data_IF_318814329888
#
_entry.id   IF_318814329888
#
_cell.length_a   1.000
_cell.length_b   1.000
_cell.length_c   1.000
_cell.angle_alpha   90.00
_cell.angle_beta   90.00
_cell.angle_gamma   90.00
#
_symmetry.space_group_name_H-M   'P 1'
#
loop_
_entity.id
_entity.type
_entity.pdbx_description
1 polymer ?
#
# COMPACT_ATOMS: atom_id res chain seq x y z
N UNK A 1 -4.51 2.64 6.17
CA UNK A 1 -3.27 2.39 6.94
C UNK A 1 -3.17 1.01 6.75
N UNK A 2 -4.42 0.47 7.19
CA UNK A 2 -4.24 -1.12 7.31
C UNK A 2 -3.76 -1.72 6.20
N UNK A 3 -3.92 -1.60 5.05
CA UNK A 3 -2.96 -1.94 3.38
C UNK A 3 -1.62 -2.21 3.78
N UNK A 4 -1.16 -0.78 3.80
CA UNK A 4 0.26 -0.60 4.54
C UNK A 4 0.65 -1.40 5.08
N UNK A 5 0.31 -1.37 6.68
CA UNK A 5 0.58 -2.26 7.59
C UNK A 5 0.76 -4.03 7.18
N UNK A 6 -0.10 -4.08 6.30
CA UNK A 6 -0.59 -5.60 6.03
C UNK A 6 1.13 -6.20 5.25
N UNK A 7 1.59 -5.12 4.36
CA UNK A 7 2.78 -5.17 3.48
C UNK A 7 4.10 -5.06 4.21
N UNK A 8 3.66 -3.67 5.36
CA UNK A 8 4.97 -3.78 6.50
C UNK A 8 5.23 -5.48 7.15
N UNK A 9 4.09 -5.80 7.36
CA UNK A 9 4.69 -7.49 8.42
C UNK A 9 4.77 -8.35 7.75
N UNK A 10 4.24 -8.38 6.01
CA UNK A 10 5.03 -9.35 5.14
C UNK A 10 5.98 -9.39 4.63
N UNK A 11 6.78 -8.10 5.02
CA UNK A 11 8.26 -8.15 4.35
C UNK A 11 9.16 -8.14 6.22
N UNK A 12 8.75 -8.59 7.13
CA UNK A 12 9.13 -9.07 7.97
C UNK A 12 10.22 -10.40 8.24
N UNK A 13 11.09 -10.79 8.65
CA UNK A 13 12.22 -12.01 8.71
C UNK A 13 11.41 -13.23 9.36
N UNK A 14 10.38 -12.48 10.56
CA UNK A 14 9.88 -13.51 11.65
C UNK A 14 8.19 -13.31 11.23
N UNK A 15 8.01 -14.14 10.10
CA UNK A 15 6.30 -14.62 10.05
C UNK A 15 5.88 -15.67 10.94
N UNK A 16 4.62 -15.37 11.78
CA UNK A 16 3.93 -16.43 12.08
C UNK A 16 4.09 -17.65 11.50
N UNK A 17 4.01 -19.08 11.29
CA UNK A 17 3.71 -19.65 9.85
C UNK A 17 2.59 -19.72 9.56
N UNK A 18 1.09 -19.88 10.16
CA UNK A 18 -0.05 -19.56 9.88
C UNK A 18 -0.60 -17.97 9.36
N UNK A 19 0.42 -17.52 8.52
CA UNK A 19 0.18 -16.48 7.42
C UNK A 19 1.02 -16.89 6.21
N UNK A 20 -0.54 -17.14 5.73
CA UNK A 20 -0.06 -17.69 4.34
C UNK A 20 -0.65 -16.77 3.17
N UNK A 21 -0.58 -15.94 2.92
CA UNK A 21 -0.84 -15.24 1.81
C UNK A 21 -1.26 -13.73 2.30
N UNK A 22 -1.52 -12.51 1.54
CA UNK A 22 -1.72 -11.04 1.72
C UNK A 22 -2.39 -10.76 0.51
N UNK A 23 -3.52 -9.80 1.49
CA UNK A 23 -4.43 -9.85 -0.11
C UNK A 23 -4.33 -7.67 0.87
N UNK A 24 -4.34 -7.10 -0.15
CA UNK A 24 -4.25 -5.08 0.41
C UNK A 24 -4.86 -4.25 -0.68
N UNK A 25 -5.70 -3.79 0.19
CA UNK A 25 -6.84 -3.20 -0.80
C UNK A 25 -6.46 -1.07 -0.35
N UNK A 26 -5.99 -0.31 -1.36
CA UNK A 26 -5.65 0.93 -1.45
C UNK A 26 -4.53 1.51 -0.76
N UNK A 27 -3.21 0.53 -0.29
CA UNK A 27 -1.87 1.02 0.03
C UNK A 27 -1.40 2.09 -0.01
N UNK A 28 -0.71 2.66 0.54
CA UNK A 28 0.34 3.58 -0.16
C UNK A 28 1.58 2.80 0.01
N UNK A 29 2.76 3.78 -0.88
CA UNK A 29 4.35 3.25 -1.10
C UNK A 29 4.69 3.21 0.80
N UNK A 30 4.93 4.62 1.26
CA UNK A 30 5.02 5.02 2.22
C UNK A 30 4.92 6.08 2.65
N UNK A 31 5.25 6.68 4.22
CA UNK A 31 4.12 7.76 4.56
C UNK A 31 4.80 8.96 4.07
N UNK A 32 5.89 9.82 4.15
CA UNK A 32 6.48 10.34 3.20
C UNK A 32 6.22 10.95 2.32
N UNK A 33 6.03 9.95 0.97
CA UNK A 33 5.44 10.15 -0.08
C UNK A 33 4.22 10.61 -0.26
N UNK A 34 3.16 10.08 0.77
CA UNK A 34 1.94 10.11 0.87
C UNK A 34 1.52 11.67 1.19
N UNK A 35 2.39 12.13 2.20
CA UNK A 35 2.77 13.47 2.77
C UNK A 35 3.04 14.47 1.80
N UNK A 36 3.65 13.96 0.63
CA UNK A 36 4.15 14.72 -0.17
C UNK A 36 3.03 14.89 -1.11
N UNK A 37 2.11 13.89 -1.27
CA UNK A 37 1.32 14.00 -2.89
C UNK A 37 0.03 14.79 -1.89
N UNK A 38 -0.37 14.69 -0.47
CA UNK A 38 -0.79 15.45 0.22
C UNK A 38 -1.13 16.79 -0.18
N UNK A 39 0.05 17.52 0.72
CA UNK A 39 1.01 18.68 0.59
C UNK A 39 0.49 19.35 -0.64
N UNK A 40 0.43 18.39 -1.66
CA UNK A 40 0.93 19.12 -3.30
C UNK A 40 -1.08 19.11 -3.68
N UNK A 41 -0.92 18.45 -3.80
CA UNK A 41 -2.36 17.79 -4.23
C UNK A 41 -3.74 18.28 -3.91
N UNK A 42 -3.72 18.29 -2.45
CA UNK A 42 -4.84 18.91 -1.78
C UNK A 42 -4.87 20.36 -1.17
N UNK A 43 -3.51 20.42 -0.99
CA UNK A 43 -3.62 22.50 -0.47
C UNK A 43 -2.75 22.74 -1.77
N UNK A 44 -1.79 22.53 -2.75
CA UNK A 44 -1.40 23.35 -3.75
C UNK A 44 -0.47 23.99 -3.09
N UNK A 45 0.15 23.77 -2.04
CA UNK A 45 1.39 23.81 -1.35
C UNK A 45 2.79 23.05 -1.83
N UNK A 46 4.09 24.29 -2.05
CA UNK A 46 5.11 23.63 -2.34
C UNK A 46 5.48 22.38 -1.14
N UNK A 47 6.14 21.37 -1.68
CA UNK A 47 6.54 19.99 -0.78
C UNK A 47 7.86 20.44 -0.02
N UNK A 48 8.65 20.92 -0.68
CA UNK A 48 10.10 22.10 -0.10
C UNK A 48 9.66 23.04 0.42
N UNK A 49 9.66 23.92 1.58
CA UNK A 49 10.64 23.10 3.05
C UNK A 49 9.50 22.37 3.55
N UNK A 50 7.92 22.38 3.12
CA UNK A 50 7.05 21.91 4.31
C UNK A 50 7.18 20.88 4.63
N UNK A 51 7.39 19.85 3.69
CA UNK A 51 7.38 17.98 4.34
C UNK A 51 8.43 17.62 4.98
N UNK A 52 9.53 18.30 4.54
CA UNK A 52 11.42 18.29 4.93
C UNK A 52 11.17 18.60 6.17
N UNK A 53 10.28 19.84 6.83
CA UNK A 53 10.33 20.80 7.88
C UNK A 53 9.93 19.91 8.80
N UNK A 54 8.07 19.07 8.58
CA UNK A 54 7.59 18.38 9.40
C UNK A 54 8.53 17.18 9.49
N UNK A 55 9.06 16.77 8.55
CA UNK A 55 9.93 15.01 8.92
C UNK A 55 10.81 14.99 10.28
N UNK A 56 12.12 16.79 9.87
CA UNK A 56 12.64 16.89 10.97
C UNK A 56 12.15 17.12 11.89
N UNK A 57 10.87 18.10 12.03
CA UNK A 57 10.48 18.34 13.45
C UNK A 57 9.64 16.61 14.18
N UNK A 58 9.74 15.95 13.22
CA UNK A 58 8.69 14.62 13.64
C UNK A 58 9.95 14.01 14.44
N UNK A 59 10.99 13.90 13.64
CA UNK A 59 12.07 12.98 13.87
C UNK A 59 12.66 13.25 15.11
N UNK A 60 12.86 15.08 15.45
CA UNK A 60 13.72 15.45 16.33
C UNK A 60 12.25 15.09 17.87
N UNK A 61 11.74 15.70 17.83
CA UNK A 61 10.44 15.69 19.02
C UNK A 61 9.78 14.12 19.17
N UNK A 62 9.55 13.56 18.27
CA UNK A 62 9.21 12.25 18.62
C UNK A 62 9.79 11.23 18.30
N UNK A 63 11.42 11.26 17.85
CA UNK A 63 11.62 10.08 17.63
C UNK A 63 11.26 9.17 16.14
N UNK A 64 10.69 9.85 15.81
CA UNK A 64 9.57 8.91 14.25
C UNK A 64 10.14 9.58 13.14
N UNK A 65 11.15 8.33 12.39
CA UNK A 65 11.33 9.02 10.87
C UNK A 65 9.79 8.14 10.07
N UNK A 66 9.51 9.67 8.94
CA UNK A 66 8.47 9.30 8.24
C UNK A 66 8.95 8.14 6.93
N UNK A 67 10.26 7.82 7.07
CA UNK A 67 11.12 7.06 5.96
C UNK A 67 10.75 5.88 6.25
N UNK A 68 10.76 5.17 7.54
CA UNK A 68 10.92 3.92 8.09
C UNK A 68 9.50 3.37 7.84
N UNK A 69 8.40 4.06 7.74
CA UNK A 69 6.98 3.46 7.39
C UNK A 69 7.04 3.58 5.92
N UNK A 70 7.47 2.42 5.28
CA UNK A 70 7.59 2.23 3.87
C UNK A 70 6.90 0.38 3.74
N UNK A 71 6.01 0.51 3.23
CA UNK A 71 5.38 -0.82 2.64
C UNK A 71 6.09 -0.81 1.21
N UNK A 72 6.86 0.10 1.00
CA UNK A 72 7.49 -0.18 -0.72
C UNK A 72 8.49 -0.77 -0.51
N UNK A 73 9.58 -0.46 0.60
CA UNK A 73 10.60 -1.16 0.72
C UNK A 73 10.24 -2.74 1.55
N UNK A 74 9.40 -2.66 2.79
CA UNK A 74 9.05 -4.43 3.42
C UNK A 74 8.85 -5.09 2.01
N UNK A 75 7.41 -4.46 1.19
CA UNK A 75 7.56 -5.73 0.08
C UNK A 75 8.29 -5.94 -0.78
N UNK A 76 9.54 -5.84 -0.94
CA UNK A 76 10.85 -6.01 -1.78
C UNK A 76 10.96 -7.42 -0.89
N UNK A 77 10.77 -7.67 0.56
CA UNK A 77 11.22 -8.98 0.95
C UNK A 77 10.26 -9.90 1.44
N UNK A 78 9.17 -9.46 0.51
CA UNK A 78 7.67 -10.49 0.88
C UNK A 78 8.04 -11.46 0.05
N UNK A 79 7.89 -12.80 0.41
CA UNK A 79 7.64 -13.98 -0.29
C UNK A 79 6.18 -15.11 -0.01
N UNK A 80 5.25 -14.35 0.35
CA UNK A 80 3.76 -14.70 0.37
C UNK A 80 2.92 -14.07 -0.45
N UNK A 81 1.95 -15.07 -1.54
CA UNK A 81 1.35 -14.87 -2.19
C UNK A 81 0.65 -13.55 -1.98
N UNK A 82 0.57 -12.92 -2.85
CA UNK A 82 0.31 -11.43 -2.73
C UNK A 82 -0.85 -10.74 -3.67
N UNK A 83 -1.92 -10.20 -3.24
CA UNK A 83 -2.93 -9.57 -4.01
C UNK A 83 -3.06 -7.95 -3.76
N UNK A 84 -2.87 -7.32 -4.36
CA UNK A 84 -2.60 -5.63 -4.38
C UNK A 84 -4.36 -5.41 -5.16
N UNK A 85 -4.97 -4.68 -4.97
CA UNK A 85 -6.63 -4.49 -5.14
C UNK A 85 -6.33 -2.47 -4.50
N UNK A 86 -7.25 -1.84 -5.87
CA UNK A 86 -7.09 -0.74 -5.81
C UNK A 86 -8.18 0.37 -6.77
N UNK A 87 -8.77 1.40 -6.12
CA UNK A 87 -9.38 2.12 -7.30
C UNK A 87 -8.95 2.71 -8.23
N UNK A 88 -9.16 3.08 -9.57
CA UNK A 88 -8.57 3.98 -10.07
C UNK A 88 -8.80 5.36 -9.66
N UNK A 89 -9.85 5.37 -9.44
CA UNK A 89 -10.55 7.25 -9.37
C UNK A 89 -10.02 7.02 -7.50
N UNK A 90 -9.24 6.34 -6.80
CA UNK A 90 -8.86 6.59 -5.90
C UNK A 90 -8.11 8.09 -5.48
N UNK A 91 -9.16 9.26 -5.28
CA UNK A 91 -8.35 10.37 -4.49
C UNK A 91 -7.37 10.69 -3.27
N UNK A 92 -7.76 9.84 -2.64
CA UNK A 92 -7.05 9.45 -1.33
C UNK A 92 -5.63 8.97 -1.52
N UNK A 93 -5.28 7.94 -1.98
CA UNK A 93 -4.23 7.08 -2.62
C UNK A 93 -3.75 7.01 -3.80
N UNK A 94 -3.05 7.83 -4.66
CA UNK A 94 -2.96 7.51 -6.37
C UNK A 94 -3.25 6.38 -6.19
N UNK A 95 -3.58 6.13 -7.36
CA UNK A 95 -3.23 4.22 -7.88
C UNK A 95 -1.84 4.07 -8.75
N UNK A 96 -1.42 5.10 -8.77
CA UNK A 96 -0.04 4.66 -9.54
C UNK A 96 1.03 3.81 -8.30
N UNK A 97 0.81 4.40 -6.91
CA UNK A 97 1.30 3.70 -5.97
C UNK A 97 1.12 2.42 -5.72
N UNK A 98 -0.14 2.08 -6.19
CA UNK A 98 -0.61 0.57 -6.63
C UNK A 98 0.59 -0.35 -7.30
N UNK A 99 0.98 0.62 -8.48
CA UNK A 99 1.40 0.01 -9.33
C UNK A 99 2.71 -0.12 -8.78
N UNK A 100 3.18 0.67 -8.41
CA UNK A 100 5.07 1.21 -7.34
C UNK A 100 4.49 -0.52 -6.66
N UNK A 101 4.33 -0.40 -5.60
CA UNK A 101 4.04 -1.45 -5.02
C UNK A 101 4.22 -3.24 -5.64
N UNK A 102 3.66 -3.14 -6.69
CA UNK A 102 3.19 -4.35 -7.51
C UNK A 102 4.60 -4.94 -8.29
N UNK A 103 5.19 -3.27 -8.95
CA UNK A 103 6.46 -4.06 -9.57
C UNK A 103 7.73 -4.21 -8.45
N UNK A 104 7.49 -3.63 -7.08
CA UNK A 104 8.61 -3.63 -5.97
C UNK A 104 8.41 -4.75 -5.55
N UNK A 105 6.65 -6.04 -5.36
CA UNK A 105 6.92 -6.96 -5.17
C UNK A 105 7.73 -8.09 -5.39
N UNK A 106 8.58 -8.57 -4.39
CA UNK A 106 9.49 -9.84 -4.24
C UNK A 106 8.61 -11.26 -4.70
N UNK A 107 7.65 -11.13 -4.20
CA UNK A 107 6.57 -12.51 -4.09
C UNK A 107 6.54 -12.91 -5.68
N UNK A 108 6.80 -14.32 -5.46
CA UNK A 108 6.67 -14.86 -6.39
C UNK A 108 5.19 -14.81 -7.08
N UNK A 109 4.35 -15.45 -6.70
CA UNK A 109 2.90 -15.35 -6.94
C UNK A 109 2.40 -13.94 -6.24
N UNK A 110 2.33 -12.78 -7.45
CA UNK A 110 1.50 -11.64 -7.21
C UNK A 110 0.75 -11.07 -8.36
N UNK A 111 -0.57 -10.53 -7.77
CA UNK A 111 -1.54 -10.28 -8.59
C UNK A 111 -2.19 -8.54 -8.13
N UNK A 112 -2.71 -7.86 -8.91
CA UNK A 112 -2.79 -6.62 -8.83
C UNK A 112 -4.64 -6.68 -10.14
N UNK A 113 -5.32 -6.31 -8.30
CA UNK A 113 -6.78 -5.81 -9.34
C UNK A 113 -7.17 -4.35 -9.41
N UNK A 114 -7.54 -3.99 -10.21
CA UNK A 114 -7.60 -2.36 -10.76
C UNK A 114 -8.92 -2.29 -10.76
N UNK A 115 -9.74 -2.04 -10.27
CA UNK A 115 -11.61 -1.66 -9.91
C UNK A 115 -11.94 -0.39 -11.03
N UNK A 116 -12.22 -0.24 -12.15
CA UNK A 116 -12.81 1.16 -12.45
C UNK A 116 -13.77 1.47 -12.03
N UNK A 117 -13.72 3.01 -11.64
CA UNK A 117 -14.41 3.90 -11.22
C UNK A 117 -14.57 3.58 -9.77
N UNK A 118 -13.88 2.66 -9.07
CA UNK A 118 -13.68 3.26 -7.70
C UNK A 118 -12.58 3.99 -7.23
N UNK A 119 -12.91 4.71 -6.25
CA UNK A 119 -12.58 5.42 -5.06
C UNK A 119 -11.80 4.43 -3.86
N UNK A 120 -11.66 5.59 -2.75
CA UNK A 120 -10.72 4.98 -1.99
C UNK A 120 -11.75 3.96 -1.64
N UNK A 121 -11.37 2.61 -0.92
CA UNK A 121 -11.89 1.31 -0.70
C UNK A 121 -13.03 1.11 -0.91
N UNK A 122 -13.77 1.07 -1.70
CA UNK A 122 -14.62 1.45 -2.69
C UNK A 122 -14.51 0.11 -4.00
N UNK A 123 -13.76 -0.89 -4.02
CA UNK A 123 -13.69 -1.64 -4.82
C UNK A 123 -14.72 -3.10 -4.63
N UNK A 124 -14.76 -3.38 -3.22
CA UNK A 124 -15.85 -4.25 -3.00
C UNK A 124 -17.09 -3.48 -3.27
N UNK A 125 -17.46 -2.47 -2.85
CA UNK A 125 -18.82 -2.25 -3.54
C UNK A 125 -19.45 -1.62 -4.74
N UNK A 126 -17.92 -1.45 -5.88
CA UNK A 126 -18.16 -1.25 -7.16
C UNK A 126 -18.44 -2.29 -8.15
N UNK A 127 -17.05 -3.16 -8.12
CA UNK A 127 -17.71 -4.45 -7.98
C UNK A 127 -16.97 -5.35 -7.53
N UNK A 128 -18.25 -6.25 -6.82
CA UNK A 128 -18.01 -7.42 -5.86
C UNK A 128 -17.50 -8.61 -5.92
N UNK A 129 -17.79 -8.94 -7.79
CA UNK A 129 -17.51 -10.34 -8.33
C UNK A 129 -16.39 -9.94 -8.42
N UNK A 130 -15.35 -9.24 -8.92
CA UNK A 130 -13.86 -8.76 -9.06
C UNK A 130 -13.06 -8.95 -7.83
N UNK A 131 -14.18 -8.55 -6.93
CA UNK A 131 -13.36 -8.31 -5.59
C UNK A 131 -13.35 -9.81 -4.83
N UNK A 132 -14.22 -9.95 -4.67
CA UNK A 132 -14.19 -11.58 -3.66
C UNK A 132 -14.21 -12.27 -4.90
N UNK A 133 -13.88 -12.49 -6.30
CA UNK A 133 -13.28 -13.79 -7.14
C UNK A 133 -11.93 -14.10 -6.93
N UNK A 134 -10.67 -12.47 -7.04
CA UNK A 134 -9.65 -12.53 -7.04
C UNK A 134 -9.14 -12.88 -5.56
N UNK A 135 -9.69 -12.24 -4.75
CA UNK A 135 -9.05 -12.94 -3.02
C UNK A 135 -9.62 -14.82 -2.99
N UNK A 136 -10.79 -15.03 -3.47
CA UNK A 136 -11.23 -16.70 -3.89
C UNK A 136 -9.61 -16.92 -4.90
N UNK A 137 -9.77 -16.93 -5.62
CA UNK A 137 -8.74 -17.52 -6.39
C UNK A 137 -7.21 -17.42 -5.64
N UNK A 138 -7.04 -16.18 -5.16
CA UNK A 138 -5.75 -15.97 -4.61
C UNK A 138 -5.81 -17.04 -3.11
N UNK A 139 -6.52 -17.72 -2.49
CA UNK A 139 -6.99 -18.25 -0.81
C UNK A 139 -6.84 -19.77 -1.82
N UNK A 140 -7.22 -20.01 -2.99
CA UNK A 140 -7.34 -21.56 -3.32
C UNK A 140 -5.87 -21.92 -3.94
N UNK A 141 -5.23 -21.10 -4.36
CA UNK A 141 -3.53 -21.33 -4.85
C UNK A 141 -3.17 -21.20 -3.67
N UNK A 142 -3.26 -20.66 -2.72
CA UNK A 142 -2.79 -21.27 -1.11
C UNK A 142 -3.52 -22.44 0.05
N UNK A 143 -4.62 -22.59 -0.60
CA UNK A 143 -5.16 -24.09 0.47
C UNK A 143 -5.47 -25.34 -0.71
#
# INVERSE_FOLDING_TARGET
MGAACAFMMSGMTELPSNVAAVVSDCAYTDAYSMFRYKIRDWFGLPVFPIVDSAAIALRLRGGYDLHMASALDAIRGDRLPTLIIHGNEDKLIPVSMAYELFNACAAEQKEILIVQGAGHAQAADKDPDAFYGAIGDLLDSVF
#
